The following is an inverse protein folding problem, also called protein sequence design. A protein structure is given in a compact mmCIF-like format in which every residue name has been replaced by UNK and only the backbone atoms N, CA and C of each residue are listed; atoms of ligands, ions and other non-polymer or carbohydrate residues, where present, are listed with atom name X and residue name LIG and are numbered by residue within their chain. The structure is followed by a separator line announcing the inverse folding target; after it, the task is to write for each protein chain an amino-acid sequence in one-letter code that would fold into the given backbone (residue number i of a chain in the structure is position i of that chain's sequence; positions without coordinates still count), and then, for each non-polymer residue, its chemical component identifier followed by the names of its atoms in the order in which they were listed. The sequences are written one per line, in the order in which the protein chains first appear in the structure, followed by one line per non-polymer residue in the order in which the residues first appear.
data_IF_737759780718
#
_entry.id   IF_737759780718
#
_cell.length_a   1.000
_cell.length_b   1.000
_cell.length_c   1.000
_cell.angle_alpha   90.00
_cell.angle_beta   90.00
_cell.angle_gamma   90.00
#
_symmetry.space_group_name_H-M   'P 1'
#
loop_
_entity.id
_entity.type
_entity.pdbx_description
1 polymer ?
#
# COMPACT_ATOMS: atom_id res chain seq x y z
N UNK A 1 44.70 -26.12 26.99
CA UNK A 1 45.20 -24.97 26.19
C UNK A 1 44.49 -24.46 26.01
N UNK A 2 44.81 -23.26 26.64
CA UNK A 2 43.74 -22.03 26.72
C UNK A 2 43.36 -21.22 25.32
N UNK A 3 41.71 -20.29 25.43
CA UNK A 3 41.81 -20.04 23.98
C UNK A 3 40.03 -19.19 24.29
N UNK A 4 40.38 -18.66 25.05
CA UNK A 4 39.19 -17.50 25.46
C UNK A 4 39.29 -16.51 24.87
N UNK A 5 38.59 -16.63 22.91
CA UNK A 5 38.68 -15.59 22.52
C UNK A 5 37.57 -14.81 22.84
N UNK A 6 37.70 -13.52 23.51
CA UNK A 6 36.34 -12.46 23.66
C UNK A 6 36.06 -11.97 22.48
N UNK A 7 35.24 -12.48 21.78
CA UNK A 7 35.07 -11.85 20.39
C UNK A 7 33.59 -12.03 20.99
N UNK A 8 33.47 -10.55 20.55
CA UNK A 8 32.05 -10.04 20.57
C UNK A 8 31.18 -10.56 19.91
N UNK A 9 30.25 -10.86 20.03
CA UNK A 9 28.88 -11.84 20.04
C UNK A 9 27.94 -10.77 19.11
N UNK A 10 28.42 -10.42 17.56
CA UNK A 10 27.53 -9.37 16.93
C UNK A 10 25.87 -10.05 17.24
N UNK A 11 25.22 -9.47 17.64
CA UNK A 11 23.73 -9.62 17.74
C UNK A 11 23.10 -9.35 15.83
N UNK A 12 21.74 -10.36 15.44
CA UNK A 12 21.46 -10.36 14.26
C UNK A 12 20.78 -9.03 14.16
N UNK A 13 20.43 -8.11 13.07
CA UNK A 13 19.72 -7.27 12.75
C UNK A 13 17.75 -7.93 13.47
N UNK A 14 17.08 -7.17 13.99
CA UNK A 14 15.97 -7.84 13.89
C UNK A 14 15.06 -7.38 12.65
N UNK A 15 14.13 -8.05 12.92
CA UNK A 15 12.79 -7.78 11.74
C UNK A 15 12.77 -6.38 11.13
N UNK A 16 11.96 -6.13 10.24
CA UNK A 16 12.06 -4.79 9.35
C UNK A 16 13.23 -3.87 9.28
N UNK A 17 14.15 -4.36 9.64
CA UNK A 17 15.76 -3.66 9.48
C UNK A 17 16.86 -4.35 9.05
N UNK A 18 17.63 -3.78 7.95
CA UNK A 18 19.02 -4.40 7.59
C UNK A 18 19.87 -3.97 7.51
N UNK A 19 21.48 -4.01 7.34
CA UNK A 19 22.73 -3.62 7.10
C UNK A 19 23.74 -4.08 5.78
N UNK A 20 23.59 -3.13 5.04
CA UNK A 20 24.53 -3.33 3.73
C UNK A 20 26.51 -3.00 3.89
N UNK A 21 25.95 -2.28 4.98
CA UNK A 21 27.66 -1.86 5.65
C UNK A 21 28.29 -3.15 7.04
N UNK A 22 29.04 -3.39 6.80
CA UNK A 22 29.87 -4.43 8.17
C UNK A 22 31.14 -3.17 8.92
N UNK A 23 29.21 -3.16 9.97
CA UNK A 23 29.81 -1.77 10.99
C UNK A 23 29.40 -2.16 11.80
N UNK A 24 30.01 -1.29 13.28
CA UNK A 24 29.52 -1.58 14.78
C UNK A 24 28.25 -0.43 14.96
N UNK A 25 27.47 -0.06 14.01
CA UNK A 25 26.73 1.05 14.19
C UNK A 25 25.17 0.56 14.25
N UNK A 26 24.03 0.90 14.57
CA UNK A 26 22.80 0.35 14.66
C UNK A 26 22.45 -0.20 12.85
N UNK A 27 21.15 -1.02 13.21
CA UNK A 27 20.81 -1.65 11.95
C UNK A 27 19.97 -0.48 10.82
N UNK A 28 19.70 -0.50 9.70
CA UNK A 28 19.27 0.98 9.31
C UNK A 28 17.44 0.28 8.99
N UNK A 29 16.29 0.92 9.60
CA UNK A 29 14.94 0.67 8.80
C UNK A 29 14.99 0.70 7.94
N UNK A 30 13.77 -0.81 7.47
CA UNK A 30 13.32 -0.58 6.09
C UNK A 30 12.30 0.42 5.30
N UNK A 31 12.22 1.01 5.08
CA UNK A 31 11.67 1.93 3.94
C UNK A 31 10.02 1.55 4.15
N UNK A 32 9.17 2.71 4.58
CA UNK A 32 7.49 2.64 4.61
C UNK A 32 6.99 1.42 3.92
N UNK A 33 6.41 0.46 4.50
CA UNK A 33 5.37 -0.54 3.97
C UNK A 33 6.58 -1.51 3.43
N UNK A 34 7.73 -1.83 4.13
CA UNK A 34 8.57 -3.12 3.55
C UNK A 34 9.05 -3.46 5.10
N UNK A 35 9.65 -4.71 4.95
CA UNK A 35 9.66 -5.56 6.22
C UNK A 35 10.96 -6.43 5.69
N UNK A 36 11.52 -6.77 6.23
CA UNK A 36 12.76 -8.07 6.30
C UNK A 36 12.80 -8.65 7.04
N UNK A 37 13.40 -9.86 6.75
CA UNK A 37 13.76 -11.16 7.52
C UNK A 37 14.86 -10.79 8.85
N UNK A 38 14.93 -11.37 10.10
CA UNK A 38 16.29 -11.24 10.74
C UNK A 38 17.35 -11.50 10.00
N UNK A 39 19.11 -10.39 10.21
CA UNK A 39 19.54 -11.28 9.63
C UNK A 39 19.66 -10.69 8.34
N UNK A 40 19.05 -9.44 7.68
CA UNK A 40 19.52 -9.15 6.45
C UNK A 40 20.68 -8.14 6.11
N UNK A 41 20.98 -8.08 5.14
CA UNK A 41 22.18 -7.91 4.80
C UNK A 41 22.12 -6.80 3.66
N UNK A 42 21.02 -6.76 3.17
CA UNK A 42 20.55 -5.95 2.03
C UNK A 42 19.28 -4.88 1.73
N UNK A 43 19.37 -3.74 1.61
CA UNK A 43 18.19 -2.83 1.14
C UNK A 43 17.14 -3.83 0.09
N UNK A 44 17.41 -4.82 -0.51
CA UNK A 44 16.91 -5.61 -1.64
C UNK A 44 16.11 -6.24 -1.19
N UNK A 45 16.67 -6.95 0.43
CA UNK A 45 15.83 -7.56 1.20
C UNK A 45 14.53 -7.49 1.73
N UNK A 46 14.56 -6.38 2.16
CA UNK A 46 13.13 -5.47 2.26
C UNK A 46 12.00 -5.58 1.32
N UNK A 47 11.47 -6.50 1.62
CA UNK A 47 10.08 -6.87 0.60
C UNK A 47 8.74 -6.08 1.21
N UNK A 48 7.96 -6.12 0.67
CA UNK A 48 6.61 -5.38 0.99
C UNK A 48 5.94 -5.96 1.88
N UNK A 49 5.10 -5.65 3.06
CA UNK A 49 4.74 -6.20 3.70
C UNK A 49 3.14 -7.07 2.89
N UNK A 50 2.58 -7.73 3.90
CA UNK A 50 1.31 -8.40 3.41
C UNK A 50 0.19 -7.34 2.82
N UNK A 51 -0.44 -7.18 2.21
CA UNK A 51 -1.26 -6.44 1.21
C UNK A 51 -1.01 -5.43 0.81
N UNK A 52 0.37 -4.79 0.68
CA UNK A 52 1.25 -4.28 -0.10
C UNK A 52 1.72 -4.62 -1.06
N UNK A 53 2.31 -3.87 -2.58
CA UNK A 53 3.06 -4.21 -3.87
C UNK A 53 4.16 -2.77 -4.09
N UNK A 54 5.09 -3.36 -4.42
CA UNK A 54 5.89 -2.58 -5.26
C UNK A 54 5.39 -1.60 -5.98
N UNK A 55 5.63 -0.34 -6.38
CA UNK A 55 5.47 0.54 -6.99
C UNK A 55 6.64 1.55 -7.40
N UNK A 56 6.78 1.97 -8.40
CA UNK A 56 8.48 2.72 -8.81
C UNK A 56 9.08 2.39 -9.79
N UNK A 57 9.76 2.69 -10.27
CA UNK A 57 11.27 2.71 -11.24
C UNK A 57 12.07 1.56 -10.42
N UNK A 58 13.09 1.19 -11.45
CA UNK A 58 14.64 0.28 -11.01
C UNK A 58 15.39 0.77 -10.00
N UNK A 59 15.35 0.77 -8.85
CA UNK A 59 16.35 1.29 -7.85
C UNK A 59 15.87 1.50 -6.42
N UNK A 60 14.32 1.87 -6.48
CA UNK A 60 13.54 2.17 -5.39
C UNK A 60 12.51 1.19 -4.87
N UNK A 61 12.86 1.00 -3.49
CA UNK A 61 11.52 -0.24 -3.00
C UNK A 61 10.54 0.68 -2.17
N UNK A 62 9.79 1.46 -3.19
CA UNK A 62 8.40 1.97 -2.26
C UNK A 62 7.47 1.41 -2.70
N UNK A 63 6.95 0.77 -1.32
CA UNK A 63 5.81 -0.10 -0.82
C UNK A 63 4.21 0.57 -0.77
N UNK A 64 3.29 0.45 -1.32
CA UNK A 64 2.20 0.80 -1.21
C UNK A 64 1.15 -0.49 -0.87
N UNK A 65 -0.38 -0.28 -0.15
CA UNK A 65 -1.35 -0.80 -0.12
C UNK A 65 -2.35 -1.16 -1.36
N UNK A 66 -2.29 -1.98 -1.76
CA UNK A 66 -3.14 -2.76 -2.83
C UNK A 66 -4.92 -2.11 -2.47
N UNK A 67 -5.24 -2.45 -3.55
CA UNK A 67 -6.81 -1.46 -3.92
C UNK A 67 -7.69 -2.46 -2.65
N UNK A 68 -8.72 -1.72 -1.66
CA UNK A 68 -9.35 -2.03 -0.57
C UNK A 68 -8.48 -2.38 0.15
N UNK A 69 -7.51 -1.54 0.50
CA UNK A 69 -6.59 -1.55 1.59
C UNK A 69 -5.99 0.02 1.98
N UNK A 70 -5.68 0.54 2.69
CA UNK A 70 -4.94 1.48 3.57
C UNK A 70 -4.45 1.67 4.52
N UNK A 71 -3.27 2.36 4.37
CA UNK A 71 -2.65 2.70 5.71
C UNK A 71 -3.20 4.08 6.64
N UNK A 72 -3.03 3.69 7.83
CA UNK A 72 -3.30 4.89 8.80
C UNK A 72 -2.57 5.21 9.10
N UNK A 73 -1.25 5.23 9.05
CA UNK A 73 0.09 6.27 9.44
C UNK A 73 1.32 6.40 7.96
N UNK A 74 1.34 7.24 7.86
CA UNK A 74 2.79 7.40 7.52
C UNK A 74 3.86 6.49 6.83
N UNK A 75 3.91 5.80 8.34
CA UNK A 75 5.49 4.88 8.73
C UNK A 75 4.79 3.46 7.62
N UNK A 76 3.22 3.44 7.19
CA UNK A 76 2.64 2.05 6.39
C UNK A 76 2.93 0.96 7.49
N UNK A 77 2.92 1.17 8.41
CA UNK A 77 3.55 -0.17 9.45
C UNK A 77 2.69 -1.50 9.07
N UNK A 78 1.07 -0.92 8.61
CA UNK A 78 0.37 -2.35 8.55
C UNK A 78 -0.90 -1.61 7.31
N UNK A 79 -1.29 -2.72 6.63
CA UNK A 79 -2.27 -2.57 5.47
C UNK A 79 -3.37 -2.90 6.00
N UNK A 80 -4.62 -1.71 6.09
CA UNK A 80 -5.63 -2.33 6.86
C UNK A 80 -6.73 -2.62 6.08
N UNK A 81 -7.61 -3.46 5.86
CA UNK A 81 -9.12 -3.50 5.08
C UNK A 81 -9.77 -2.47 5.11
N UNK A 82 -10.53 -2.29 3.63
CA UNK A 82 -11.54 -1.01 3.69
C UNK A 82 -12.75 -1.63 4.56
N UNK A 83 -13.67 -0.95 5.13
CA UNK A 83 -14.83 -1.90 5.60
C UNK A 83 -15.69 -2.39 4.42
N UNK A 84 -16.80 -3.22 5.17
CA UNK A 84 -17.46 -4.12 3.82
C UNK A 84 -18.68 -3.06 3.12
N UNK A 85 -18.04 -3.79 1.92
CA UNK A 85 -18.65 -3.31 0.84
C UNK A 85 -18.06 -1.93 0.63
N UNK A 86 -16.72 -1.47 0.45
CA UNK A 86 -15.96 -0.49 0.34
C UNK A 86 -14.77 -1.06 -0.35
N UNK A 87 -14.11 -0.33 -1.18
CA UNK A 87 -12.99 -0.22 -1.47
C UNK A 87 -11.85 1.16 -1.98
N UNK A 88 -10.41 0.82 -1.70
CA UNK A 88 -9.86 2.10 -1.72
C UNK A 88 -8.70 2.06 -3.00
N UNK A 89 -8.31 3.41 -3.54
CA UNK A 89 -7.15 3.24 -4.46
C UNK A 89 -6.21 3.16 -3.66
N UNK A 90 -5.26 2.39 -4.76
CA UNK A 90 -3.62 1.40 -4.70
C UNK A 90 -2.65 3.02 -3.90
N UNK A 91 -2.45 2.73 -2.72
CA UNK A 91 -1.76 4.08 -2.41
C UNK A 91 -2.59 4.97 -1.26
N UNK A 92 -3.38 4.32 -0.96
CA UNK A 92 -4.64 4.99 0.30
C UNK A 92 -3.54 5.00 1.50
N UNK A 93 -3.78 6.36 2.33
CA UNK A 93 -3.11 6.69 3.32
C UNK A 93 -4.43 7.30 4.30
N UNK A 94 -5.25 6.98 4.37
CA UNK A 94 -6.59 7.03 5.25
C UNK A 94 -7.69 6.48 4.61
N UNK A 95 -8.41 6.20 6.11
CA UNK A 95 -9.77 5.17 5.57
C UNK A 95 -10.62 6.06 5.26
N UNK A 96 -10.64 7.24 5.41
CA UNK A 96 -11.57 8.53 4.38
C UNK A 96 -11.54 7.69 3.30
N UNK A 97 -10.60 7.36 2.69
CA UNK A 97 -10.25 7.37 1.17
C UNK A 97 -10.91 6.18 0.56
N UNK A 98 -11.53 4.96 1.34
CA UNK A 98 -12.64 4.05 1.06
C UNK A 98 -13.98 4.49 0.85
N UNK A 99 -14.00 4.33 -0.50
CA UNK A 99 -15.35 4.55 -1.47
C UNK A 99 -16.38 3.23 -1.23
N UNK A 100 -17.50 3.34 -1.13
CA UNK A 100 -18.25 2.26 -1.74
C UNK A 100 -18.42 1.97 -2.39
N UNK A 101 -18.48 0.48 -3.12
CA UNK A 101 -18.64 -0.22 -4.42
C UNK A 101 -20.18 -0.01 -5.04
N UNK A 102 -19.71 -0.40 -6.56
CA UNK A 102 -21.01 -0.02 -7.16
C UNK A 102 -22.07 -1.81 -6.44
N UNK A 103 -23.44 -0.63 -5.85
CA UNK A 103 -24.56 -1.27 -5.52
C UNK A 103 -24.86 -1.17 -4.00
N UNK A 104 -23.64 -0.84 -3.15
CA UNK A 104 -23.59 -0.41 -1.98
C UNK A 104 -23.52 1.32 -1.57
N UNK A 105 -24.49 1.68 -0.70
CA UNK A 105 -24.57 3.19 0.09
C UNK A 105 -24.24 2.90 1.14
N UNK A 106 -23.78 4.10 1.73
CA UNK A 106 -23.67 4.53 3.16
C UNK A 106 -24.92 4.38 4.18
N UNK A 107 -25.46 2.88 4.75
CA UNK A 107 -26.32 2.71 5.32
C UNK A 107 -26.18 3.82 6.69
N UNK A 108 -26.89 4.82 6.51
CA UNK A 108 -26.67 6.20 7.19
C UNK A 108 -26.53 5.84 9.28
N UNK A 109 -25.63 6.85 9.30
CA UNK A 109 -25.48 7.70 10.60
C UNK A 109 -24.22 7.96 10.57
N UNK A 110 -23.44 8.52 9.49
CA UNK A 110 -22.12 9.41 9.85
C UNK A 110 -23.03 11.03 9.81
N UNK A 111 -22.95 11.40 10.95
CA UNK A 111 -23.12 12.96 11.74
C UNK A 111 -21.83 13.44 11.16
N UNK A 112 -21.45 13.01 9.99
CA UNK A 112 -20.12 14.05 9.45
C UNK A 112 -20.60 15.24 8.94
N UNK A 113 -20.42 15.98 9.82
CA UNK A 113 -20.87 17.45 8.79
C UNK A 113 -19.85 17.55 8.60
N UNK A 114 -18.88 16.89 7.10
CA UNK A 114 -18.02 17.11 6.03
C UNK A 114 -19.39 17.49 4.68
N UNK A 115 -19.28 19.16 4.74
CA UNK A 115 -19.41 19.38 3.37
C UNK A 115 -18.80 19.08 2.23
N UNK A 116 -18.90 17.58 1.59
CA UNK A 116 -18.71 17.03 0.58
C UNK A 116 -18.78 18.26 -0.82
N UNK A 117 -17.97 19.19 -1.36
CA UNK A 117 -18.47 20.04 -1.72
C UNK A 117 -19.26 19.00 -3.32
N UNK A 118 -19.93 19.42 -3.62
CA UNK A 118 -20.78 18.26 -4.43
C UNK A 118 -20.10 18.41 -5.79
N UNK A 119 -19.21 17.03 -6.03
CA UNK A 119 -18.57 16.93 -7.40
C UNK A 119 -20.31 16.20 -7.77
N UNK A 120 -20.87 17.37 -9.08
CA UNK A 120 -21.92 17.09 -9.70
C UNK A 120 -21.64 15.82 -10.44
N UNK A 121 -22.38 14.56 -9.61
CA UNK A 121 -22.25 13.62 -10.38
C UNK A 121 -22.50 13.59 -12.11
N UNK A 122 -22.12 14.13 -12.79
CA UNK A 122 -22.39 13.18 -13.93
C UNK A 122 -21.66 11.89 -13.97
N UNK A 123 -23.08 11.17 -13.90
CA UNK A 123 -22.82 9.86 -14.20
C UNK A 123 -23.57 9.47 -15.35
N UNK A 124 -22.01 9.62 -16.07
CA UNK A 124 -21.25 9.18 -17.14
C UNK A 124 -21.49 7.75 -17.13
N UNK A 125 -22.55 6.60 -16.79
CA UNK A 125 -23.11 5.96 -17.48
C UNK A 125 -22.89 5.83 -19.03
N UNK A 126 -21.98 5.56 -19.39
CA UNK A 126 -22.04 5.56 -20.98
C UNK A 126 -21.92 3.99 -21.35
N UNK A 127 -23.00 3.43 -20.68
CA UNK A 127 -23.78 2.38 -21.00
C UNK A 127 -25.47 2.42 -21.42
N UNK A 128 -25.08 3.46 -22.82
CA UNK A 128 -26.56 3.18 -23.79
C UNK A 128 -26.02 1.85 -24.58
N UNK A 129 -27.43 1.03 -24.04
CA UNK A 129 -27.43 0.06 -24.94
C UNK A 129 -28.39 0.05 -26.11
N UNK A 130 -28.12 -0.20 -27.39
CA UNK A 130 -28.98 -0.70 -28.87
C UNK A 130 -29.22 0.36 -29.47
N UNK A 131 -28.91 0.90 -30.66
CA UNK A 131 -29.22 -0.52 -31.65
C UNK A 131 -28.72 -0.44 -33.15
N UNK A 132 -28.47 -1.84 -33.91
CA UNK A 132 -28.41 -2.08 -35.06
C UNK A 132 -28.54 -0.59 -36.37
N UNK A 133 -27.35 -1.27 -37.19
CA UNK A 133 -27.70 -1.26 -38.69
C UNK A 133 -26.80 -0.27 -39.58
N UNK A 134 -25.95 -0.66 -40.21
CA UNK A 134 -25.43 -0.57 -41.65
C UNK A 134 -25.88 0.37 -42.44
N UNK A 135 -24.45 0.86 -43.35
CA UNK A 135 -24.79 1.05 -44.64
C UNK A 135 -24.46 2.31 -45.50
N UNK A 136 -23.29 2.79 -46.05
CA UNK A 136 -23.18 3.13 -47.15
C UNK A 136 -23.39 5.07 -47.88
N UNK A 137 -22.45 5.11 -48.46
CA UNK A 137 -22.10 5.93 -50.10
C UNK A 137 -22.46 7.27 -49.80
N UNK A 138 -22.40 8.00 -50.77
CA UNK A 138 -22.34 9.03 -51.26
C UNK A 138 -21.83 10.61 -50.79
N UNK A 139 -21.55 11.59 -50.97
CA UNK A 139 -21.51 12.23 -52.12
C UNK A 139 -20.82 12.96 -52.58
#
# INVERSE_FOLDING_TARGET
GGGGGGGVACTPCPNATFKDTPSNGDCAQCPAGSSSPTQSDELDDCRCIDNAVAVGSAGSVACVCEVSFYARDAALSECLSCPELSTSSRNSSSVDDCLCVLGASLGGNWTSNASLPAVGVNSSSSSSSRSRSSSSSSS
#
